data_IF_100580078850
#
_entry.id   IF_100580078850
#
_cell.length_a   1.000
_cell.length_b   1.000
_cell.length_c   1.000
_cell.angle_alpha   90.00
_cell.angle_beta   90.00
_cell.angle_gamma   90.00
#
_symmetry.space_group_name_H-M   'P 1'
#
loop_
_entity.id
_entity.type
_entity.pdbx_description
1 polymer ?
#
# COMPACT_ATOMS: atom_id res chain seq x y z
N UNK A 1 -7.56 20.13 18.93
CA UNK A 1 -8.08 19.41 17.46
C UNK A 1 -8.24 18.21 17.71
N UNK A 2 -9.74 17.80 17.83
CA UNK A 2 -10.32 16.68 18.72
C UNK A 2 -9.54 15.07 17.42
N UNK A 3 -9.54 14.35 17.81
CA UNK A 3 -9.27 12.97 17.01
C UNK A 3 -10.29 12.11 16.60
N UNK A 4 -11.20 12.53 16.16
CA UNK A 4 -12.45 11.97 15.12
C UNK A 4 -11.81 11.84 13.39
N UNK A 5 -10.68 10.69 13.63
CA UNK A 5 -10.32 10.09 12.46
C UNK A 5 -11.64 9.38 12.28
N UNK A 6 -11.69 9.83 10.80
CA UNK A 6 -12.98 8.81 9.92
C UNK A 6 -12.94 7.75 9.94
N UNK A 7 -12.81 6.85 10.92
CA UNK A 7 -12.98 5.41 10.85
C UNK A 7 -14.32 4.71 11.15
N UNK A 8 -14.34 3.93 9.60
CA UNK A 8 -15.83 3.50 9.96
C UNK A 8 -15.81 1.71 11.03
N UNK A 9 -16.56 2.01 12.28
CA UNK A 9 -16.40 1.07 12.91
C UNK A 9 -16.11 -0.50 12.89
N UNK A 10 -17.32 -0.80 11.61
CA UNK A 10 -17.59 -1.95 10.96
C UNK A 10 -15.86 -2.45 10.15
N UNK A 11 -15.34 -1.22 9.59
CA UNK A 11 -14.48 -1.85 8.71
C UNK A 11 -12.92 -2.41 9.97
N UNK A 12 -12.92 -1.20 10.69
CA UNK A 12 -11.98 -1.63 11.72
C UNK A 12 -11.98 -2.62 12.12
N UNK A 13 -13.33 -3.62 12.84
CA UNK A 13 -13.42 -4.67 13.37
C UNK A 13 -13.31 -5.63 12.52
N UNK A 14 -13.93 -5.99 11.51
CA UNK A 14 -13.19 -6.65 10.12
C UNK A 14 -12.09 -6.63 9.87
N UNK A 15 -10.68 -4.97 9.64
CA UNK A 15 -9.35 -5.63 9.74
C UNK A 15 -8.62 -6.23 10.75
N UNK A 16 -9.72 -6.10 11.96
CA UNK A 16 -9.03 -6.41 13.20
C UNK A 16 -9.01 -8.17 13.25
N UNK A 17 -10.25 -8.88 12.84
CA UNK A 17 -10.88 -10.09 12.33
C UNK A 17 -9.41 -10.65 11.49
N UNK A 18 -9.13 -10.12 10.60
CA UNK A 18 -8.15 -10.84 9.46
C UNK A 18 -6.74 -10.41 10.03
N UNK A 19 -6.08 -9.82 11.01
CA UNK A 19 -5.27 -9.80 11.82
C UNK A 19 -4.98 -10.52 12.52
N UNK A 20 -6.34 -10.71 13.48
CA UNK A 20 -6.15 -12.39 14.37
C UNK A 20 -5.78 -13.54 13.73
N UNK A 21 -6.50 -13.78 12.43
CA UNK A 21 -6.12 -15.12 11.22
C UNK A 21 -4.80 -14.84 11.02
N UNK A 22 -4.59 -13.32 10.74
CA UNK A 22 -3.04 -13.95 9.90
C UNK A 22 -1.67 -14.30 10.93
N UNK A 23 -2.40 -13.30 12.19
CA UNK A 23 -1.30 -14.19 13.52
C UNK A 23 -1.57 -15.28 13.62
N UNK A 24 -2.46 -15.76 13.79
CA UNK A 24 -2.97 -17.28 13.86
C UNK A 24 -1.99 -18.29 13.24
N UNK A 25 -2.12 -18.07 11.52
CA UNK A 25 -1.68 -18.62 11.39
C UNK A 25 0.27 -18.47 10.35
N UNK A 26 0.71 -17.29 11.33
CA UNK A 26 2.02 -16.54 10.78
C UNK A 26 1.80 -15.69 9.39
N UNK A 27 0.83 -15.59 8.69
CA UNK A 27 0.58 -14.83 7.32
C UNK A 27 0.69 -13.44 6.86
N UNK A 28 1.25 -13.35 5.87
CA UNK A 28 1.38 -12.23 5.32
C UNK A 28 0.13 -11.81 4.32
N UNK A 29 -0.07 -10.34 4.59
CA UNK A 29 -1.19 -10.21 3.76
C UNK A 29 -1.37 -8.69 3.83
N UNK A 30 -2.14 -8.66 2.18
CA UNK A 30 -2.29 -6.81 1.68
C UNK A 30 -3.66 -6.92 1.44
N UNK A 31 -4.53 -5.61 2.01
CA UNK A 31 -5.76 -5.69 1.97
C UNK A 31 -6.50 -4.80 1.77
N UNK A 32 -7.32 -4.79 1.04
CA UNK A 32 -8.07 -3.35 1.30
C UNK A 32 -9.49 -3.27 1.55
N UNK A 33 -10.07 -2.85 2.37
CA UNK A 33 -11.44 -2.96 3.10
C UNK A 33 -12.03 -1.77 2.49
N UNK A 34 -12.98 -1.40 1.62
CA UNK A 34 -13.87 -0.61 1.14
C UNK A 34 -15.84 -1.07 1.94
N UNK A 35 -16.16 0.25 2.71
CA UNK A 35 -17.69 0.35 2.33
C UNK A 35 -18.04 1.60 1.47
N UNK A 36 -19.65 2.23 1.37
CA UNK A 36 -19.69 3.27 0.68
C UNK A 36 -18.97 4.32 1.39
N UNK A 37 -18.36 4.90 2.03
CA UNK A 37 -18.30 6.03 3.09
C UNK A 37 -16.56 5.82 3.02
N UNK A 38 -15.61 4.61 3.23
CA UNK A 38 -14.52 4.68 3.69
C UNK A 38 -13.49 3.44 3.25
N UNK A 39 -12.48 3.54 2.97
CA UNK A 39 -11.54 2.58 2.53
C UNK A 39 -10.38 2.39 3.62
N UNK A 40 -10.20 1.29 4.31
CA UNK A 40 -8.92 0.89 4.88
C UNK A 40 -8.08 -0.22 3.85
N UNK A 41 -7.05 0.52 4.53
CA UNK A 41 -5.72 -0.23 3.62
C UNK A 41 -4.80 -1.14 4.64
N UNK A 42 -4.66 -2.11 4.76
CA UNK A 42 -3.09 -2.57 5.60
C UNK A 42 -2.73 -4.04 4.98
N UNK A 43 -0.89 -3.36 5.32
CA UNK A 43 -0.22 -4.73 5.00
C UNK A 43 0.50 -5.11 6.03
N UNK A 44 0.25 -6.52 6.26
CA UNK A 44 1.09 -7.43 6.96
C UNK A 44 1.77 -8.30 7.30
N UNK A 45 3.23 -8.37 7.65
CA UNK A 45 4.27 -9.42 6.85
C UNK A 45 4.55 -10.05 8.05
N UNK A 46 4.83 -11.71 7.99
CA UNK A 46 5.54 -12.30 8.60
C UNK A 46 6.73 -12.14 9.28
N UNK A 47 6.99 -12.41 10.26
CA UNK A 47 8.68 -12.26 10.79
C UNK A 47 9.16 -13.05 10.31
N UNK A 48 9.11 -14.21 9.81
CA UNK A 48 9.86 -15.01 8.72
C UNK A 48 10.20 -14.55 7.55
N UNK A 49 9.61 -13.50 6.84
CA UNK A 49 9.02 -13.34 5.85
C UNK A 49 10.36 -12.26 5.79
N UNK A 50 10.66 -11.98 3.77
CA UNK A 50 11.96 -11.56 3.43
C UNK A 50 11.80 -10.01 3.76
N UNK A 51 10.61 -9.61 4.22
CA UNK A 51 9.84 -7.94 4.25
C UNK A 51 9.18 -7.99 5.91
N UNK A 52 10.18 -7.36 6.89
CA UNK A 52 9.78 -6.92 7.85
C UNK A 52 9.41 -5.54 8.36
N UNK A 53 8.54 -5.23 8.79
CA UNK A 53 7.69 -3.59 9.21
C UNK A 53 8.62 -3.69 10.66
N UNK A 54 9.64 -2.70 11.34
CA UNK A 54 10.07 -2.55 11.96
C UNK A 54 9.28 -0.91 12.43
N UNK A 55 9.59 -0.53 13.72
CA UNK A 55 9.61 0.97 14.36
C UNK A 55 9.82 1.72 13.35
N UNK A 56 11.01 1.82 12.62
CA UNK A 56 11.93 2.68 12.16
C UNK A 56 11.60 2.24 10.27
N UNK A 57 10.81 1.68 9.95
CA UNK A 57 10.27 1.10 8.58
C UNK A 57 10.18 -0.19 8.10
N UNK A 58 10.65 0.08 7.05
CA UNK A 58 10.43 -1.50 6.32
C UNK A 58 12.02 -1.98 5.99
N UNK A 59 12.35 -2.94 6.37
CA UNK A 59 13.75 -3.95 6.74
C UNK A 59 13.42 -5.12 5.51
N UNK A 60 14.35 -5.37 4.73
CA UNK A 60 14.32 -6.57 3.74
C UNK A 60 15.45 -7.10 4.02
N UNK A 61 15.03 -8.44 4.17
CA UNK A 61 16.39 -9.48 4.80
C UNK A 61 16.72 -10.66 4.18
N UNK A 62 17.40 -9.86 2.94
CA UNK A 62 18.09 -10.57 2.16
C UNK A 62 19.17 -11.63 2.19
N UNK A 63 18.96 -12.65 2.06
CA UNK A 63 20.00 -13.74 2.35
C UNK A 63 20.43 -14.28 0.99
N UNK A 64 22.20 -14.66 1.25
CA UNK A 64 22.73 -15.05 -0.08
C UNK A 64 22.35 -16.27 -0.02
N UNK A 65 22.29 -16.68 -1.59
CA UNK A 65 22.79 -18.49 -1.48
C UNK A 65 23.87 -19.07 -1.51
N UNK A 66 25.17 -17.75 -1.92
CA UNK A 66 26.43 -18.03 -1.16
C UNK A 66 27.19 -17.70 -0.62
N UNK A 67 27.51 -18.44 -0.20
CA UNK A 67 28.37 -18.43 1.55
C UNK A 67 29.16 -16.82 1.87
N UNK A 68 29.39 -16.63 0.57
CA UNK A 68 30.31 -15.23 0.87
C UNK A 68 30.06 -14.35 -0.21
N UNK A 69 28.99 -13.09 0.28
CA UNK A 69 28.62 -11.99 -0.59
C UNK A 69 30.02 -11.05 -1.09
N UNK A 70 30.38 -11.01 -2.69
CA UNK A 70 31.37 -10.71 -2.99
C UNK A 70 31.24 -9.26 -2.34
N UNK A 71 32.19 -8.22 -2.42
CA UNK A 71 32.24 -6.79 -2.13
C UNK A 71 31.53 -6.07 -2.89
N UNK A 72 31.19 -6.71 -4.50
CA UNK A 72 30.46 -5.52 -5.76
C UNK A 72 29.24 -6.13 -5.42
N UNK A 73 28.81 -7.18 -4.88
CA UNK A 73 27.26 -7.58 -4.54
C UNK A 73 26.64 -6.60 -3.68
N UNK A 74 27.99 -6.35 -2.45
CA UNK A 74 27.41 -5.70 -1.09
C UNK A 74 27.58 -4.12 -1.87
N UNK A 75 28.16 -3.62 -2.36
CA UNK A 75 28.14 -2.50 -3.26
C UNK A 75 26.68 -2.41 -4.22
N UNK A 76 26.00 -3.42 -4.69
CA UNK A 76 25.05 -2.86 -5.71
C UNK A 76 23.80 -2.91 -5.09
N UNK A 77 23.52 -4.01 -3.41
CA UNK A 77 22.64 -4.30 -2.95
C UNK A 77 22.43 -2.25 -1.87
N UNK A 78 23.68 -1.93 -1.38
CA UNK A 78 23.51 -0.78 -0.73
C UNK A 78 23.13 0.58 -1.93
N UNK A 79 23.38 0.44 -3.09
CA UNK A 79 23.15 0.90 -3.70
C UNK A 79 22.07 1.24 -4.71
N UNK A 80 21.52 0.01 -4.70
CA UNK A 80 19.38 -0.52 -4.44
C UNK A 80 18.88 0.24 -3.30
N UNK A 81 19.23 -0.15 -2.04
CA UNK A 81 19.00 0.80 -1.16
C UNK A 81 18.66 2.17 -0.92
N UNK A 82 19.62 2.48 -1.20
CA UNK A 82 19.91 4.07 -1.44
C UNK A 82 18.82 4.74 -1.98
N UNK A 83 18.77 4.20 -3.46
CA UNK A 83 17.83 4.42 -4.73
C UNK A 83 16.58 4.37 -4.37
N UNK A 84 15.87 2.86 -4.07
CA UNK A 84 14.69 3.01 -3.04
C UNK A 84 14.47 4.06 -1.94
N UNK A 85 15.15 4.52 -0.72
CA UNK A 85 14.92 5.42 0.22
C UNK A 85 14.56 6.78 -0.45
N UNK A 86 15.71 7.58 -1.71
CA UNK A 86 15.49 8.31 -2.74
C UNK A 86 14.09 8.63 -3.35
N UNK A 87 13.72 7.24 -3.76
CA UNK A 87 12.25 6.76 -4.92
C UNK A 87 10.98 7.32 -3.65
N UNK A 88 11.26 6.44 -2.27
CA UNK A 88 10.31 6.72 -1.42
C UNK A 88 9.92 8.51 -1.00
N UNK A 89 11.12 8.91 -1.06
CA UNK A 89 10.92 10.36 -0.69
C UNK A 89 10.44 11.35 -2.13
N UNK A 90 10.77 10.66 -2.90
CA UNK A 90 10.34 11.82 -4.10
C UNK A 90 8.98 11.41 -4.14
N UNK A 91 8.32 10.19 -3.87
CA UNK A 91 6.74 10.02 -3.88
C UNK A 91 6.02 10.55 -3.04
N UNK A 92 6.58 10.50 -1.70
CA UNK A 92 6.04 11.56 -0.64
C UNK A 92 5.54 13.33 -1.08
N UNK A 93 7.02 13.62 -1.44
CA UNK A 93 6.91 14.79 -2.10
C UNK A 93 6.06 15.12 -3.03
N UNK A 94 5.67 14.01 -4.07
CA UNK A 94 4.86 14.56 -5.25
C UNK A 94 2.97 14.38 -4.45
N UNK A 95 2.83 13.08 -3.11
CA UNK A 95 1.71 13.37 -2.55
C UNK A 95 1.51 14.52 -1.53
N UNK A 96 2.37 15.14 -0.91
CA UNK A 96 2.07 16.38 -0.46
C UNK A 96 2.04 17.29 -1.36
N UNK A 97 2.51 17.39 -2.82
CA UNK A 97 2.35 18.16 -3.36
C UNK A 97 0.95 18.08 -4.17
N UNK A 98 0.57 16.92 -4.27
CA UNK A 98 -0.75 16.85 -4.90
C UNK A 98 -1.83 17.15 -4.12
N UNK A 99 -1.79 16.84 -2.69
CA UNK A 99 -2.38 16.86 -1.05
C UNK A 99 -2.75 18.37 -1.69
N UNK A 100 -1.73 19.67 -1.74
CA UNK A 100 -2.33 20.81 -1.65
C UNK A 100 -3.52 21.44 -3.42
N UNK A 101 -3.10 20.93 -3.94
CA UNK A 101 -3.85 21.14 -5.83
C UNK A 101 -5.33 20.21 -5.74
N UNK A 102 -5.21 18.59 -5.17
CA UNK A 102 -6.43 17.69 -5.09
C UNK A 102 -6.96 18.07 -3.51
N UNK A 103 -7.96 18.17 -3.71
CA UNK A 103 -9.37 18.31 -2.45
C UNK A 103 -9.95 16.94 -2.76
N UNK A 104 -9.31 15.84 -1.70
CA UNK A 104 -10.06 14.49 -2.04
C UNK A 104 -10.91 14.42 -1.38
N UNK A 105 -11.96 14.45 -1.90
CA UNK A 105 -13.23 14.01 -1.41
C UNK A 105 -13.88 12.81 -1.97
N UNK A 106 -13.95 12.57 -0.81
CA UNK A 106 -14.46 10.46 -0.22
C UNK A 106 -15.74 10.71 -0.38
N UNK A 107 -16.13 10.94 -2.20
CA UNK A 107 -17.48 10.41 -2.43
C UNK A 107 -18.32 9.41 -2.26
N UNK A 108 -19.23 8.73 -1.50
CA UNK A 108 -19.79 7.71 -2.02
C UNK A 108 -20.21 7.97 -3.45
N UNK A 109 -19.81 6.75 -4.58
CA UNK A 109 -20.56 6.94 -5.62
C UNK A 109 -21.72 6.13 -5.58
N UNK A 110 -22.89 6.62 -5.23
CA UNK A 110 -24.27 6.08 -5.09
C UNK A 110 -24.65 5.63 -6.62
N UNK A 111 -24.94 4.23 -6.66
CA UNK A 111 -25.23 3.82 -8.28
C UNK A 111 -25.79 4.97 -8.77
N UNK A 112 -26.30 5.86 -8.72
CA UNK A 112 -27.13 6.94 -9.96
C UNK A 112 -26.26 7.48 -10.76
N UNK A 113 -24.72 7.75 -9.94
CA UNK A 113 -23.48 8.40 -10.21
C UNK A 113 -22.83 7.76 -11.61
N UNK A 114 -22.69 6.77 -10.97
CA UNK A 114 -21.66 5.78 -11.83
C UNK A 114 -22.17 5.30 -13.30
N UNK A 115 -23.59 5.10 -13.48
CA UNK A 115 -24.68 5.39 -14.33
C UNK A 115 -24.59 6.48 -15.21
N UNK A 116 -24.87 7.28 -14.98
CA UNK A 116 -25.00 8.89 -15.91
C UNK A 116 -23.56 8.77 -16.69
N UNK A 117 -22.52 8.90 -16.22
CA UNK A 117 -21.15 9.07 -16.48
C UNK A 117 -20.28 8.54 -17.31
N UNK A 118 -20.69 6.99 -17.17
CA UNK A 118 -19.79 5.88 -17.93
C UNK A 118 -20.08 6.10 -19.16
N UNK A 119 -19.44 6.38 -20.21
CA UNK A 119 -19.45 6.72 -21.60
C UNK A 119 -18.06 5.24 -21.62
N UNK A 120 -18.72 4.06 -22.09
CA UNK A 120 -18.27 3.27 -22.49
C UNK A 120 -16.84 3.88 -23.65
N UNK A 121 -15.86 3.78 -23.43
CA UNK A 121 -14.61 4.01 -24.72
C UNK A 121 -15.33 3.16 -25.80
N UNK A 122 -15.42 3.19 -26.70
CA UNK A 122 -16.03 2.55 -27.63
C UNK A 122 -14.64 1.53 -27.99
N UNK A 123 -14.65 0.29 -27.98
CA UNK A 123 -13.90 -0.76 -28.63
C UNK A 123 -13.63 -1.07 -30.44
N UNK A 124 -13.36 0.42 -31.23
CA UNK A 124 -12.97 0.87 -32.32
C UNK A 124 -11.56 1.43 -32.35
N UNK A 125 -11.15 1.05 -31.77
CA UNK A 125 -9.53 1.27 -32.13
C UNK A 125 -8.04 -0.05 -32.53
N UNK A 126 -8.39 -0.65 -32.90
CA UNK A 126 -8.21 -2.26 -33.16
C UNK A 126 -8.15 -2.80 -34.61
N UNK A 127 -8.66 -1.87 -35.45
CA UNK A 127 -7.90 -2.02 -36.86
C UNK A 127 -8.03 -0.79 -37.73
N UNK A 128 -7.00 -0.36 -37.47
CA UNK A 128 -6.28 -0.14 -38.96
C UNK A 128 -4.75 0.06 -38.65
#
# INVERSE_FOLDING_TARGET
MSETQNYEPKLKEALAKMEAIAKEYELGFVIALASATHSEFKTEFPEWSLIQRTEQGIRLRLRSSEPKLTEDSVSVLLGLRDMSGMMCENLSMVVDEAKKHIQIQHNRITDDDAIRNWKPRNKRDRRR
#
